data_IF_111855131632
#
_entry.id   IF_111855131632
#
_cell.length_a   1.000
_cell.length_b   1.000
_cell.length_c   1.000
_cell.angle_alpha   90.00
_cell.angle_beta   90.00
_cell.angle_gamma   90.00
#
_symmetry.space_group_name_H-M   'P 1'
#
loop_
_entity.id
_entity.type
_entity.pdbx_description
1 polymer ?
#
# COMPACT_ATOMS: atom_id res chain seq x y z
N UNK A 1 -0.56 -3.38 -24.05
CA UNK A 1 -0.27 -3.66 -22.85
C UNK A 1 0.92 -4.05 -22.48
N UNK A 2 1.41 -5.82 -22.60
CA UNK A 2 2.65 -5.99 -22.20
C UNK A 2 3.72 -4.74 -22.70
N UNK A 3 4.31 -4.33 -23.53
CA UNK A 3 4.87 -3.08 -23.47
C UNK A 3 5.10 -2.24 -22.64
N UNK A 4 3.49 -1.44 -22.40
CA UNK A 4 3.51 -0.34 -21.74
C UNK A 4 3.72 -0.62 -19.97
N UNK A 5 2.87 -2.00 -19.63
CA UNK A 5 3.14 -2.45 -17.81
C UNK A 5 3.72 -3.46 -17.67
N UNK A 6 4.26 -4.78 -18.80
CA UNK A 6 5.06 -5.52 -18.21
C UNK A 6 6.56 -5.12 -18.33
N UNK A 7 6.82 -4.76 -19.91
CA UNK A 7 8.23 -4.54 -20.22
C UNK A 7 8.50 -3.40 -20.00
N UNK A 8 7.78 -2.46 -19.40
CA UNK A 8 8.15 -0.85 -19.48
C UNK A 8 9.45 -0.43 -19.42
N UNK A 9 10.38 0.28 -20.12
CA UNK A 9 11.02 1.01 -20.16
C UNK A 9 10.92 2.08 -19.25
N UNK A 10 12.14 2.59 -18.10
CA UNK A 10 12.17 3.74 -17.19
C UNK A 10 12.22 5.27 -18.31
N UNK A 11 11.50 5.95 -18.51
CA UNK A 11 11.54 6.81 -19.12
C UNK A 11 10.88 7.92 -18.27
N UNK A 12 12.17 8.17 -17.81
CA UNK A 12 12.43 9.47 -16.69
C UNK A 12 12.23 11.04 -18.08
N UNK A 13 11.43 12.08 -17.80
CA UNK A 13 11.83 13.11 -18.63
C UNK A 13 11.75 14.78 -17.57
N UNK A 14 12.61 15.65 -18.09
CA UNK A 14 12.47 16.51 -17.06
C UNK A 14 11.57 17.53 -17.90
N UNK A 15 10.23 17.80 -17.25
CA UNK A 15 8.96 18.68 -17.57
C UNK A 15 9.46 20.13 -17.56
N UNK A 16 8.23 20.63 -18.24
CA UNK A 16 9.10 22.46 -18.60
C UNK A 16 8.40 23.18 -16.58
N UNK A 17 8.51 22.14 -15.80
CA UNK A 17 8.09 22.89 -14.46
C UNK A 17 9.54 22.52 -13.33
N UNK A 18 10.50 21.93 -14.01
CA UNK A 18 11.95 21.50 -13.68
C UNK A 18 12.01 20.13 -13.24
N UNK A 19 10.86 19.52 -13.11
CA UNK A 19 10.57 17.91 -11.94
C UNK A 19 10.77 17.29 -13.06
N UNK A 20 11.24 15.91 -12.88
CA UNK A 20 11.10 14.67 -13.25
C UNK A 20 9.83 13.47 -13.48
N UNK A 21 9.59 13.90 -14.11
CA UNK A 21 8.39 13.04 -14.82
C UNK A 21 8.06 11.16 -15.28
N UNK A 22 8.03 10.38 -15.06
CA UNK A 22 7.80 8.85 -15.41
C UNK A 22 7.09 8.76 -16.19
N UNK A 23 7.23 9.08 -17.81
CA UNK A 23 6.37 8.42 -18.65
C UNK A 23 6.09 7.25 -18.93
N UNK A 24 6.50 6.16 -18.38
CA UNK A 24 5.96 5.00 -18.62
C UNK A 24 5.05 4.98 -17.47
N UNK A 25 4.93 5.59 -16.12
CA UNK A 25 3.89 5.63 -15.26
C UNK A 25 2.49 6.07 -16.21
N UNK A 26 2.67 7.71 -16.62
CA UNK A 26 1.63 8.77 -17.45
C UNK A 26 1.08 7.29 -18.47
N UNK A 27 1.96 6.35 -19.04
CA UNK A 27 0.95 5.42 -20.49
C UNK A 27 0.36 4.52 -19.26
N UNK A 28 0.98 4.04 -18.41
CA UNK A 28 0.64 2.98 -17.55
C UNK A 28 -1.03 3.36 -17.15
N UNK A 29 -1.66 4.52 -16.26
CA UNK A 29 -2.26 5.32 -16.04
C UNK A 29 -3.75 5.65 -17.08
N UNK A 30 -3.08 5.91 -18.75
CA UNK A 30 -3.60 6.60 -19.64
C UNK A 30 -4.74 4.91 -19.89
N UNK A 31 -3.73 3.55 -20.07
CA UNK A 31 -3.81 2.26 -20.46
C UNK A 31 -5.20 1.94 -19.36
N UNK A 32 -4.60 2.09 -18.10
CA UNK A 32 -5.83 1.69 -17.29
C UNK A 32 -7.17 2.03 -16.99
N UNK A 33 -7.29 3.88 -17.67
CA UNK A 33 -8.61 4.68 -17.72
C UNK A 33 -9.32 4.04 -19.01
N UNK A 34 -8.47 3.77 -19.78
CA UNK A 34 -8.91 3.02 -21.34
C UNK A 34 -9.46 1.19 -21.03
N UNK A 35 -8.93 0.64 -20.48
CA UNK A 35 -9.27 -0.57 -20.22
C UNK A 35 -10.36 -0.88 -18.95
N UNK A 36 -10.56 -0.31 -18.38
CA UNK A 36 -11.12 0.16 -16.83
C UNK A 36 -12.47 0.05 -17.76
N UNK A 37 -12.53 0.77 -19.06
CA UNK A 37 -13.78 0.62 -19.66
C UNK A 37 -14.34 -0.38 -20.22
N UNK A 38 -13.48 -1.93 -20.11
CA UNK A 38 -13.83 -3.05 -21.17
C UNK A 38 -12.90 -4.22 -20.34
N UNK A 39 -13.86 -4.58 -19.14
CA UNK A 39 -13.44 -5.45 -18.32
C UNK A 39 -13.07 -6.63 -18.52
N UNK A 40 -14.00 -6.81 -19.93
CA UNK A 40 -14.27 -8.59 -20.61
C UNK A 40 -12.41 -8.57 -21.38
N UNK A 41 -12.04 -7.51 -21.80
CA UNK A 41 -10.48 -7.40 -22.67
C UNK A 41 -9.43 -7.34 -21.58
N UNK A 42 -10.13 -6.83 -20.19
CA UNK A 42 -8.64 -6.92 -19.51
C UNK A 42 -8.46 -8.47 -18.34
N UNK A 43 -9.88 -9.07 -18.96
CA UNK A 43 -9.00 -10.75 -17.96
C UNK A 43 -8.54 -11.36 -18.31
N UNK A 44 -8.35 -11.23 -20.18
CA UNK A 44 -7.27 -11.78 -21.11
C UNK A 44 -5.99 -11.59 -20.45
N UNK A 45 -5.72 -10.47 -20.67
CA UNK A 45 -4.18 -10.25 -19.71
C UNK A 45 -3.85 -10.39 -18.02
N UNK A 46 -4.55 -11.13 -17.37
CA UNK A 46 -4.70 -11.42 -15.58
C UNK A 46 -3.16 -12.20 -15.81
N UNK A 47 -3.16 -13.26 -16.68
CA UNK A 47 -1.84 -14.52 -16.42
C UNK A 47 -0.80 -13.64 -16.92
N UNK A 48 -0.38 -12.78 -17.70
CA UNK A 48 0.43 -11.82 -17.65
C UNK A 48 0.62 -11.15 -16.79
N UNK A 49 -0.19 -10.13 -16.05
CA UNK A 49 -0.36 -9.13 -14.57
C UNK A 49 0.38 -10.09 -13.79
N UNK A 50 0.33 -11.14 -13.76
CA UNK A 50 0.15 -12.42 -12.16
C UNK A 50 1.56 -12.79 -12.39
N UNK A 51 2.50 -12.39 -13.59
CA UNK A 51 3.30 -13.26 -13.36
C UNK A 51 4.98 -12.79 -14.02
N UNK A 52 6.12 -13.02 -13.56
CA UNK A 52 7.33 -12.43 -14.05
C UNK A 52 7.74 -11.13 -13.76
N UNK A 53 8.65 -10.92 -14.45
CA UNK A 53 8.70 -9.37 -13.60
C UNK A 53 7.85 -8.33 -14.48
N UNK A 54 7.32 -7.70 -13.43
CA UNK A 54 6.67 -6.07 -13.75
C UNK A 54 7.07 -4.92 -13.33
N UNK A 55 7.06 -4.11 -14.23
CA UNK A 55 6.96 -2.51 -14.46
C UNK A 55 6.67 -1.92 -13.89
N UNK A 56 5.46 -1.79 -14.48
CA UNK A 56 4.40 -0.70 -14.13
C UNK A 56 2.78 -1.37 -13.57
N UNK A 57 3.13 -2.88 -13.61
CA UNK A 57 1.77 -3.16 -13.03
C UNK A 57 0.89 -2.75 -11.88
N UNK A 58 1.78 -2.47 -11.18
CA UNK A 58 1.40 -1.67 -9.75
C UNK A 58 0.48 -0.55 -9.77
N UNK A 59 0.95 0.95 -10.75
CA UNK A 59 0.51 1.91 -11.23
C UNK A 59 -0.60 1.74 -11.80
N UNK A 60 -0.65 0.45 -13.00
CA UNK A 60 -1.87 0.05 -13.92
C UNK A 60 -2.56 -0.37 -12.63
N UNK A 61 -2.73 -0.86 -11.76
CA UNK A 61 -3.82 -1.58 -10.66
C UNK A 61 -4.57 -0.81 -9.93
N UNK A 62 -3.46 0.67 -9.91
CA UNK A 62 -4.20 1.00 -9.01
C UNK A 62 -5.08 2.30 -9.66
N UNK A 63 -4.40 2.31 -10.74
CA UNK A 63 -5.47 4.36 -11.42
C UNK A 63 -6.34 2.61 -12.24
N UNK A 64 -6.73 1.49 -12.54
CA UNK A 64 -7.63 0.90 -12.65
C UNK A 64 -9.32 1.24 -11.95
N UNK A 65 -8.77 0.96 -10.65
CA UNK A 65 -9.89 0.88 -9.63
C UNK A 65 -10.83 1.95 -10.06
N UNK A 66 -10.31 3.26 -10.19
CA UNK A 66 -11.66 4.49 -10.50
C UNK A 66 -11.97 4.79 -11.79
N UNK A 67 -11.75 3.61 -12.91
CA UNK A 67 -11.85 3.27 -14.08
C UNK A 67 -13.22 2.38 -14.26
N UNK A 68 -12.89 1.41 -14.03
CA UNK A 68 -13.37 0.04 -13.72
C UNK A 68 -14.49 -0.29 -12.80
N UNK A 69 -16.09 -0.07 -14.04
CA UNK A 69 -16.77 -0.45 -12.44
C UNK A 69 -16.87 -1.96 -11.79
N UNK A 70 -16.66 -2.80 -12.26
CA UNK A 70 -16.54 -4.39 -11.95
C UNK A 70 -15.02 -4.74 -11.23
N UNK A 71 -14.08 -3.73 -11.03
CA UNK A 71 -12.75 -3.98 -10.32
C UNK A 71 -12.70 -5.11 -9.04
N UNK A 72 -13.90 -5.07 -8.86
CA UNK A 72 -13.72 -6.53 -7.54
C UNK A 72 -13.74 -8.07 -8.60
N UNK A 73 -14.48 -8.00 -9.87
CA UNK A 73 -14.28 -9.34 -10.29
C UNK A 73 -12.44 -9.50 -11.07
N UNK A 74 -12.44 -8.35 -11.42
CA UNK A 74 -10.54 -7.95 -11.74
C UNK A 74 -10.05 -8.49 -10.77
N UNK A 75 -10.49 -8.06 -9.21
CA UNK A 75 -9.02 -8.32 -8.38
C UNK A 75 -9.36 -9.36 -7.57
N UNK A 76 -10.60 -10.30 -8.08
CA UNK A 76 -10.93 -11.54 -7.72
C UNK A 76 -10.07 -12.43 -9.22
N UNK A 77 -10.09 -12.15 -10.02
CA UNK A 77 -9.30 -12.79 -11.23
C UNK A 77 -8.06 -12.53 -10.79
N UNK A 78 -7.38 -11.48 -10.78
CA UNK A 78 -5.94 -10.92 -10.27
C UNK A 78 -5.25 -11.93 -9.44
N UNK A 79 -6.48 -12.29 -8.32
CA UNK A 79 -5.94 -13.17 -6.77
C UNK A 79 -5.44 -14.64 -7.51
N UNK A 80 -6.69 -14.48 -8.41
CA UNK A 80 -6.92 -16.43 -8.73
C UNK A 80 -5.84 -16.72 -9.97
N UNK A 81 -5.35 -15.77 -10.98
CA UNK A 81 -4.23 -15.27 -11.72
C UNK A 81 -3.03 -15.81 -10.71
N UNK A 82 -2.43 -15.29 -10.10
CA UNK A 82 -1.53 -14.98 -8.83
C UNK A 82 -1.04 -16.46 -8.55
N UNK A 83 -2.37 -17.29 -7.74
CA UNK A 83 -2.41 -18.52 -7.47
C UNK A 83 -2.16 -19.94 -8.34
N UNK A 84 -2.32 -19.61 -9.77
CA UNK A 84 -2.12 -20.20 -10.51
C UNK A 84 -0.29 -20.03 -11.52
N UNK A 85 -0.03 -19.24 -11.03
CA UNK A 85 1.15 -18.92 -11.78
C UNK A 85 2.26 -19.62 -11.52
N UNK A 86 3.34 -19.70 -12.01
CA UNK A 86 4.64 -20.94 -11.66
C UNK A 86 5.38 -19.57 -11.42
N UNK A 87 5.67 -18.75 -11.42
CA UNK A 87 6.55 -17.37 -11.11
C UNK A 87 6.13 -16.60 -11.13
N UNK A 88 5.10 -16.20 -9.89
CA UNK A 88 4.04 -15.33 -9.25
C UNK A 88 4.62 -13.68 -9.10
N UNK A 89 4.03 -12.82 -9.73
CA UNK A 89 3.93 -11.30 -9.16
C UNK A 89 2.71 -10.81 -8.23
N UNK A 90 3.72 -10.39 -7.41
CA UNK A 90 2.10 -9.82 -6.39
C UNK A 90 1.96 -7.98 -7.63
N UNK A 91 2.50 -7.90 -8.14
CA UNK A 91 2.53 -6.28 -8.53
C UNK A 91 1.48 -5.66 -8.64
N UNK A 92 0.33 -6.27 -9.82
CA UNK A 92 -1.13 -5.78 -10.34
C UNK A 92 -2.00 -6.23 -8.90
N UNK A 93 -1.64 -7.24 -8.27
CA UNK A 93 -2.47 -7.10 -7.55
C UNK A 93 -2.53 -6.66 -6.10
N UNK A 94 -0.95 -5.84 -5.98
CA UNK A 94 -0.79 -4.55 -5.05
C UNK A 94 -1.31 -3.77 -5.38
N UNK A 95 -0.83 -3.06 -6.29
CA UNK A 95 -1.63 -1.91 -7.30
C UNK A 95 -3.41 -1.85 -7.05
N UNK A 96 -4.43 -3.16 -6.97
CA UNK A 96 -5.33 -3.27 -7.27
C UNK A 96 -5.48 -3.13 -5.63
N UNK A 97 -5.15 -3.76 -4.72
CA UNK A 97 -5.26 -3.50 -3.15
C UNK A 97 -4.94 -2.10 -3.14
N UNK A 98 -4.19 -1.57 -3.13
CA UNK A 98 -3.90 0.29 -3.19
C UNK A 98 -4.87 1.07 -3.39
N UNK A 99 -5.21 0.37 -4.99
CA UNK A 99 -6.55 1.92 -5.19
C UNK A 99 -7.84 1.43 -4.70
N UNK A 100 -8.47 0.16 -4.25
CA UNK A 100 -9.18 -0.17 -3.67
C UNK A 100 -9.51 0.40 -2.26
N UNK A 101 -8.34 0.30 -0.92
CA UNK A 101 -7.94 0.85 -0.30
C UNK A 101 -8.75 2.72 -0.29
N UNK A 102 -7.97 3.18 -1.45
CA UNK A 102 -8.17 5.13 -1.67
C UNK A 102 -9.22 4.81 -1.77
N UNK A 103 -10.67 4.24 -2.30
CA UNK A 103 -11.56 4.27 -2.87
C UNK A 103 -12.88 3.67 -1.87
N UNK A 104 -12.43 2.51 -1.22
CA UNK A 104 -13.57 1.66 -0.19
C UNK A 104 -12.68 0.91 0.91
N UNK A 105 -12.30 1.72 1.79
CA UNK A 105 -12.12 0.85 3.07
C UNK A 105 -12.65 -0.41 3.51
N UNK A 106 -13.46 -0.74 3.21
CA UNK A 106 -14.46 -1.45 3.72
C UNK A 106 -14.48 -2.54 2.78
N UNK A 107 -14.44 -2.51 1.40
CA UNK A 107 -13.85 -3.24 0.29
C UNK A 107 -12.84 -3.99 0.25
N UNK A 108 -11.33 -3.01 0.69
CA UNK A 108 -10.18 -3.67 0.78
C UNK A 108 -10.04 -4.41 2.08
N UNK A 109 -10.81 -4.52 3.57
CA UNK A 109 -10.79 -5.15 3.93
C UNK A 109 -11.46 -6.51 3.89
N UNK A 110 -12.87 -6.37 3.02
CA UNK A 110 -13.42 -7.38 2.70
C UNK A 110 -12.67 -8.38 1.85
N UNK A 111 -11.65 -7.85 0.75
CA UNK A 111 -10.32 -8.73 0.26
C UNK A 111 -9.69 -9.16 0.49
N UNK A 112 -8.78 -8.34 1.58
CA UNK A 112 -7.82 -8.68 2.81
C UNK A 112 -7.98 -10.01 3.70
N UNK A 113 -8.96 -10.41 4.03
CA UNK A 113 -9.55 -11.24 5.21
C UNK A 113 -10.05 -12.45 4.01
N UNK A 114 -10.65 -12.47 2.98
CA UNK A 114 -10.76 -13.70 2.28
C UNK A 114 -8.96 -14.36 1.57
N UNK A 115 -8.06 -13.55 1.91
CA UNK A 115 -6.69 -13.88 1.53
C UNK A 115 -5.71 -15.16 2.12
N UNK A 116 -6.71 -15.09 3.38
CA UNK A 116 -6.14 -16.02 4.28
C UNK A 116 -6.26 -17.84 4.11
N UNK A 117 -7.52 -17.68 3.44
CA UNK A 117 -8.02 -18.78 2.86
C UNK A 117 -7.51 -19.60 1.75
N UNK A 118 -6.99 -19.03 1.37
CA UNK A 118 -5.84 -19.34 -0.15
C UNK A 118 -4.66 -19.68 -0.34
N UNK A 119 -4.28 -20.72 0.20
CA UNK A 119 -2.84 -21.28 0.43
C UNK A 119 -1.43 -20.59 -0.34
N UNK A 120 -1.84 -20.46 -1.59
CA UNK A 120 -0.75 -20.33 -2.72
C UNK A 120 -0.60 -18.31 -2.71
N UNK A 121 -1.74 -17.34 -2.53
CA UNK A 121 -1.81 -16.21 -2.23
C UNK A 121 -1.54 -15.69 -0.70
N UNK A 122 -1.39 -16.32 -0.05
CA UNK A 122 -1.57 -16.21 1.60
C UNK A 122 -0.33 -15.99 1.66
N UNK A 123 0.62 -16.47 1.23
CA UNK A 123 2.51 -16.38 1.08
C UNK A 123 2.43 -14.55 0.96
N UNK A 124 1.82 -14.20 0.16
CA UNK A 124 2.01 -12.41 -0.22
C UNK A 124 1.11 -12.03 0.93
N UNK A 125 0.11 -12.22 1.63
CA UNK A 125 -0.44 -11.57 3.01
C UNK A 125 0.52 -10.22 3.46
N UNK A 126 1.94 -10.55 3.97
CA UNK A 126 2.57 -9.52 4.53
C UNK A 126 2.56 -8.36 3.06
N UNK A 127 3.03 -8.55 2.11
CA UNK A 127 2.79 -7.59 0.98
C UNK A 127 1.44 -6.30 0.98
N UNK A 128 0.50 -7.42 0.95
CA UNK A 128 -0.72 -7.23 0.85
C UNK A 128 -1.25 -6.10 1.48
N UNK A 129 -1.19 -6.63 2.73
CA UNK A 129 -1.80 -5.52 4.07
C UNK A 129 -0.88 -4.13 4.10
N UNK A 130 0.02 -4.06 3.73
CA UNK A 130 1.11 -2.87 3.48
C UNK A 130 -0.22 -1.95 2.42
N UNK A 131 -0.57 -2.17 1.54
CA UNK A 131 -1.40 -1.72 0.84
C UNK A 131 -2.73 -0.74 1.49
N UNK A 132 -2.61 -1.19 2.90
CA UNK A 132 -4.04 -0.35 3.74
C UNK A 132 -2.97 0.30 5.20
N UNK A 133 -4.45 0.66 5.74
CA UNK A 133 -4.38 0.65 7.22
C UNK A 133 -3.94 -0.77 8.30
N UNK A 134 -2.85 -1.33 8.78
CA UNK A 134 -2.31 -2.35 9.16
C UNK A 134 -2.99 -2.48 10.61
N UNK A 135 -3.78 -3.08 10.75
CA UNK A 135 -4.66 -3.27 12.60
C UNK A 135 -4.22 -4.53 13.30
N UNK A 136 -5.23 -4.83 14.38
CA UNK A 136 -4.47 -5.97 14.77
C UNK A 136 -4.79 -6.91 14.78
N UNK A 137 -6.40 -7.21 14.04
CA UNK A 137 -6.36 -8.16 13.17
C UNK A 137 -5.23 -9.13 11.79
N UNK A 138 -4.74 -7.86 11.09
CA UNK A 138 -4.02 -8.26 10.15
C UNK A 138 -2.86 -8.89 11.01
N UNK A 139 -2.15 -8.66 12.45
CA UNK A 139 -1.06 -9.02 12.64
C UNK A 139 -1.57 -10.33 13.38
N UNK A 140 -3.11 -10.29 13.88
CA UNK A 140 -3.14 -12.00 14.20
C UNK A 140 -2.72 -13.27 13.03
N UNK A 141 -3.81 -12.49 11.82
CA UNK A 141 -3.63 -13.69 10.94
C UNK A 141 -2.14 -13.59 10.23
N UNK A 142 -1.33 -12.58 10.32
CA UNK A 142 -0.20 -12.99 9.82
C UNK A 142 1.03 -13.88 10.73
N UNK A 143 0.52 -14.00 11.95
CA UNK A 143 1.47 -14.78 12.90
C UNK A 143 0.69 -16.09 12.59
N UNK A 144 -0.64 -16.17 12.73
CA UNK A 144 -1.35 -17.72 12.03
C UNK A 144 -0.08 -17.88 10.81
N UNK A 145 -0.29 -17.44 9.76
CA UNK A 145 0.55 -17.41 8.76
C UNK A 145 1.87 -18.11 8.85
N UNK A 146 2.69 -17.59 9.66
CA UNK A 146 3.68 -17.66 9.97
C UNK A 146 4.05 -19.05 10.93
N UNK A 147 2.90 -19.17 11.83
CA UNK A 147 3.01 -20.47 12.80
C UNK A 147 2.72 -21.85 11.70
N UNK A 148 1.92 -21.93 10.66
CA UNK A 148 1.64 -22.74 9.29
C UNK A 148 2.36 -22.94 8.45
N UNK A 149 3.88 -22.03 8.37
CA UNK A 149 4.97 -21.85 7.33
C UNK A 149 5.04 -21.36 6.00
N UNK A 150 3.47 -20.81 5.99
CA UNK A 150 2.62 -20.24 4.62
C UNK A 150 3.87 -19.25 4.40
N UNK A 151 4.20 -18.39 5.74
CA UNK A 151 4.51 -17.05 5.32
C UNK A 151 6.17 -17.36 5.70
N UNK A 152 7.23 -16.76 5.21
CA UNK A 152 8.53 -16.74 5.98
C UNK A 152 9.02 -15.76 6.73
N UNK A 153 9.72 -16.05 7.94
CA UNK A 153 10.38 -14.37 8.44
C UNK A 153 11.26 -13.95 7.48
N UNK A 154 11.87 -14.59 6.58
CA UNK A 154 12.88 -13.61 5.54
C UNK A 154 11.83 -12.78 5.03
N UNK A 155 10.52 -12.97 4.54
CA UNK A 155 9.70 -11.85 3.40
C UNK A 155 9.54 -11.11 4.17
N UNK A 156 8.70 -10.93 5.50
CA UNK A 156 8.96 -9.54 6.39
C UNK A 156 10.15 -8.73 6.99
N UNK A 157 11.06 -9.08 6.82
CA UNK A 157 12.46 -8.54 6.83
C UNK A 157 12.84 -7.35 5.74
N UNK A 158 12.11 -8.02 4.54
CA UNK A 158 12.57 -7.21 3.49
C UNK A 158 11.88 -5.58 3.57
N UNK A 159 10.35 -5.92 4.30
CA UNK A 159 9.67 -4.61 4.01
C UNK A 159 9.33 -4.20 5.19
N UNK A 160 10.38 -4.60 6.34
CA UNK A 160 10.50 -3.54 7.54
C UNK A 160 10.70 -2.12 7.41
N UNK A 161 9.68 -1.64 7.04
CA UNK A 161 9.15 -0.26 7.47
C UNK A 161 9.85 0.05 8.70
N UNK A 162 10.89 0.93 8.98
CA UNK A 162 11.16 1.58 10.96
C UNK A 162 9.78 1.81 11.36
N UNK A 163 9.14 1.01 12.25
CA UNK A 163 8.29 0.98 13.08
C UNK A 163 8.95 1.88 14.21
N UNK A 164 8.59 3.10 13.65
CA UNK A 164 8.61 4.26 14.95
C UNK A 164 8.03 3.64 15.90
N UNK A 165 9.02 3.38 17.07
CA UNK A 165 8.15 2.82 18.13
C UNK A 165 6.91 3.70 18.80
N UNK A 166 5.66 3.86 18.89
CA UNK A 166 4.71 4.16 19.27
C UNK A 166 4.97 3.97 20.92
N UNK A 167 5.67 5.36 21.35
CA UNK A 167 6.09 5.56 22.50
C UNK A 167 4.62 5.81 23.17
N UNK A 168 4.29 4.56 24.09
CA UNK A 168 3.04 4.70 24.87
C UNK A 168 3.36 5.73 25.87
N UNK A 169 2.50 7.15 25.86
CA UNK A 169 2.23 8.19 26.50
C UNK A 169 2.17 7.57 27.73
N UNK A 170 2.86 7.45 28.83
CA UNK A 170 2.66 7.37 30.63
C UNK A 170 1.97 8.87 30.48
N UNK A 171 0.80 8.49 31.16
CA UNK A 171 0.27 9.41 31.89
C UNK A 171 1.33 10.23 32.84
N UNK A 172 1.87 11.21 32.57
CA UNK A 172 2.57 12.60 33.44
C UNK A 172 1.43 13.15 34.58
N UNK A 173 2.28 12.13 36.03
CA UNK A 173 1.40 13.02 37.16
C UNK A 173 1.49 13.99 37.24
N UNK A 174 0.04 14.58 37.37
CA UNK A 174 -0.18 16.04 38.02
C UNK A 174 0.54 16.35 39.10
N UNK A 175 2.06 17.23 38.77
CA UNK A 175 2.95 17.98 39.57
C UNK A 175 2.32 19.24 40.39
N UNK A 176 1.63 19.16 41.53
CA UNK A 176 1.06 20.30 42.60
C UNK A 176 2.40 21.32 42.08
N UNK A 177 2.06 22.23 41.13
CA UNK A 177 3.30 23.90 41.71
C UNK A 177 2.67 24.75 42.53
N UNK A 178 3.17 24.30 43.75
CA UNK A 178 3.18 25.56 44.92
C UNK A 178 3.36 26.93 44.44
N UNK A 179 2.10 28.03 44.52
CA UNK A 179 2.56 29.31 44.73
C UNK A 179 3.81 29.96 46.06
N UNK A 180 5.29 29.81 45.27
CA UNK A 180 5.60 30.68 46.36
C UNK A 180 5.76 32.55 45.72
N UNK A 181 4.84 33.19 46.41
CA UNK A 181 4.98 34.78 46.48
C UNK A 181 6.24 35.01 47.36
N UNK A 182 6.66 36.26 46.57
CA UNK A 182 7.90 36.82 46.61
C UNK A 182 7.61 38.71 46.84
N UNK A 183 7.89 38.56 48.60
CA UNK A 183 7.62 40.08 48.66
C UNK A 183 8.93 41.16 48.00
N UNK A 184 8.12 42.60 47.49
CA UNK A 184 8.94 44.02 48.09
C UNK A 184 10.63 43.84 47.57
N UNK A 185 11.24 44.96 47.16
CA UNK A 185 12.13 45.84 47.00
C UNK A 185 12.09 47.28 46.59
N UNK A 186 11.77 48.26 46.48
CA UNK A 186 12.18 49.27 46.61
C UNK A 186 12.92 49.85 45.80
N UNK A 187 12.61 50.85 45.32
CA UNK A 187 13.77 52.29 45.26
C UNK A 187 14.96 52.42 44.00
N UNK A 188 14.43 53.84 43.65
CA UNK A 188 16.19 54.38 43.55
C UNK A 188 15.53 54.92 42.11
N UNK A 189 15.18 56.40 42.07
CA UNK A 189 15.65 57.36 42.06
C UNK A 189 17.11 57.97 41.01
N UNK A 190 16.51 59.11 40.66
CA UNK A 190 17.90 59.66 39.57
C UNK A 190 18.14 59.88 38.36
N UNK A 191 17.70 60.43 37.35
CA UNK A 191 18.27 62.08 36.85
C UNK A 191 19.04 62.31 35.98
N UNK A 192 18.60 62.98 35.04
CA UNK A 192 19.83 63.62 34.22
C UNK A 192 18.53 63.62 32.65
#
# INVERSE_FOLDING_TARGET
LKIIVVDAVLDYRKGDDGDYHDLGAEKAKALAAELGKVPDQLEMYIPLLSEGIQRQSFIFGKELIGNCPDYMAITEGALKGLANSENPSPQFALGLLSGIYDHSKASWEKVVSQIESTDKVSSFYPDFITTGAIRKEHWATLNRLIEKGVVSHRRIGSHAVPLKRARTAEPSAVGHFSKRTNPTGKSGSRGG
#
